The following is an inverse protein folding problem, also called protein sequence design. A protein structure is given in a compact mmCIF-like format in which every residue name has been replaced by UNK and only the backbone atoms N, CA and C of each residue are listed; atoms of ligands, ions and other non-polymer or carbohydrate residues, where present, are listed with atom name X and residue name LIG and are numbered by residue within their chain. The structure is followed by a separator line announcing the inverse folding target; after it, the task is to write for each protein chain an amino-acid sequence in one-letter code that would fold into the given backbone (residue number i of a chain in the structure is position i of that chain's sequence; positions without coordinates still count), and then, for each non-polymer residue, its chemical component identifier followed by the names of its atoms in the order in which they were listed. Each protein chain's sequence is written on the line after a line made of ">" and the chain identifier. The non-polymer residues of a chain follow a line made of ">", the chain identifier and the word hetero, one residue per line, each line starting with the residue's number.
data_IF_846827751890
#
_entry.id   IF_846827751890
#
_cell.length_a   1.000
_cell.length_b   1.000
_cell.length_c   1.000
_cell.angle_alpha   90.00
_cell.angle_beta   90.00
_cell.angle_gamma   90.00
#
_symmetry.space_group_name_H-M   'P 1'
#
loop_
_entity.id
_entity.type
_entity.pdbx_description
1 polymer ?
#
# COMPACT_ATOMS: atom_id res chain seq x y z
N UNK A 1 49.33 7.22 16.46
CA UNK A 1 47.51 8.56 17.05
C UNK A 1 46.23 7.89 16.59
N UNK A 2 45.95 7.19 17.62
CA UNK A 2 44.61 6.52 17.42
C UNK A 2 43.44 7.19 17.23
N UNK A 3 43.13 7.64 16.44
CA UNK A 3 41.50 8.51 15.99
C UNK A 3 40.15 7.42 16.50
N UNK A 4 39.90 6.96 17.39
CA UNK A 4 38.70 6.34 17.31
C UNK A 4 37.25 6.54 16.73
N UNK A 5 36.86 7.01 15.44
CA UNK A 5 35.47 7.58 15.60
C UNK A 5 34.53 7.11 16.02
N UNK A 6 33.50 8.01 17.23
CA UNK A 6 32.60 7.80 17.81
C UNK A 6 31.37 7.36 16.83
N UNK A 7 30.74 6.67 16.90
CA UNK A 7 29.00 6.20 15.84
C UNK A 7 28.22 7.16 16.83
N UNK A 8 27.78 7.98 16.48
CA UNK A 8 26.57 8.68 17.10
C UNK A 8 25.20 7.50 16.85
N UNK A 9 24.75 7.32 17.23
CA UNK A 9 23.44 6.42 16.87
C UNK A 9 22.50 7.36 17.17
N UNK A 10 21.56 7.82 16.19
CA UNK A 10 20.66 8.75 16.12
C UNK A 10 19.82 8.05 16.92
N UNK A 11 18.75 8.92 17.96
CA UNK A 11 17.97 8.20 18.62
C UNK A 11 16.56 7.34 17.85
N UNK A 12 16.78 6.12 17.69
CA UNK A 12 15.83 5.75 17.03
C UNK A 12 14.48 5.97 17.88
N UNK A 13 13.74 6.61 17.05
CA UNK A 13 12.70 7.40 17.43
C UNK A 13 11.83 5.83 17.49
N UNK A 14 11.27 5.81 18.60
CA UNK A 14 10.45 4.58 19.04
C UNK A 14 9.10 5.03 19.02
N UNK A 15 8.42 4.84 17.55
CA UNK A 15 6.97 4.88 17.49
C UNK A 15 6.10 4.44 18.26
N UNK A 16 5.89 4.63 19.12
CA UNK A 16 4.87 3.42 20.36
C UNK A 16 3.49 3.01 19.46
N UNK A 17 3.32 3.34 18.31
CA UNK A 17 2.07 2.45 17.25
C UNK A 17 2.84 1.47 16.48
N UNK A 18 3.91 1.30 16.50
CA UNK A 18 4.88 0.28 15.54
C UNK A 18 4.64 -1.38 15.28
N UNK A 19 3.74 -1.66 14.74
CA UNK A 19 3.73 -3.19 14.99
C UNK A 19 4.84 -4.07 14.06
N UNK A 20 5.79 -5.05 14.57
CA UNK A 20 6.67 -5.77 13.79
C UNK A 20 5.79 -7.03 13.14
N UNK A 21 5.43 -6.91 11.44
CA UNK A 21 4.91 -8.10 10.96
C UNK A 21 5.69 -8.37 10.24
N UNK A 22 7.05 -8.66 9.77
CA UNK A 22 7.69 -9.61 8.66
C UNK A 22 9.36 -9.14 9.20
N UNK A 23 10.42 -9.68 8.71
CA UNK A 23 11.73 -9.65 8.69
C UNK A 23 12.00 -9.32 7.32
N UNK A 24 12.88 -8.29 6.62
CA UNK A 24 12.95 -7.89 5.20
C UNK A 24 13.51 -9.03 4.29
N UNK A 25 13.96 -9.92 5.19
CA UNK A 25 14.25 -11.56 4.47
C UNK A 25 13.16 -12.21 3.80
N UNK A 26 11.79 -11.99 4.73
CA UNK A 26 10.69 -12.67 4.66
C UNK A 26 10.38 -12.19 3.33
N UNK A 27 10.79 -10.82 2.68
CA UNK A 27 10.20 -10.42 1.36
C UNK A 27 11.57 -10.52 0.06
N UNK A 28 12.25 -11.48 0.69
CA UNK A 28 13.15 -12.09 -0.40
C UNK A 28 12.68 -13.36 -1.15
N UNK A 29 11.65 -14.18 -0.82
CA UNK A 29 11.20 -15.17 -0.91
C UNK A 29 9.79 -15.04 -1.66
N UNK A 30 9.03 -14.05 -1.13
CA UNK A 30 7.53 -12.90 -1.44
C UNK A 30 7.50 -11.97 -1.34
N UNK A 31 7.44 -11.15 -2.54
CA UNK A 31 7.41 -9.72 -2.18
C UNK A 31 6.02 -9.06 -1.94
N UNK A 32 5.42 -9.72 -1.63
CA UNK A 32 3.77 -9.23 -0.90
C UNK A 32 3.71 -10.49 0.55
N UNK A 33 2.84 -9.55 1.34
CA UNK A 33 2.75 -10.16 2.60
C UNK A 33 1.16 -9.54 3.49
N UNK A 34 0.53 -10.49 3.55
CA UNK A 34 -1.23 -10.16 3.88
C UNK A 34 -0.64 -10.36 5.43
N UNK A 35 -1.44 -9.27 6.29
CA UNK A 35 -1.37 -9.23 7.87
C UNK A 35 -2.37 -8.55 8.52
N UNK A 36 -2.19 -8.64 9.80
CA UNK A 36 -3.53 -7.97 10.50
C UNK A 36 -2.60 -7.03 11.60
N UNK A 37 -2.74 -5.55 11.42
CA UNK A 37 -2.46 -4.93 12.56
C UNK A 37 -3.61 -4.51 13.44
N UNK A 38 -3.98 -4.71 14.62
CA UNK A 38 -4.91 -4.03 15.56
C UNK A 38 -6.05 -4.49 14.63
N UNK A 39 -6.73 -5.54 14.41
CA UNK A 39 -7.36 -5.78 13.63
C UNK A 39 -8.15 -5.47 12.28
N UNK A 40 -7.12 -4.32 11.93
CA UNK A 40 -7.05 -4.31 10.27
C UNK A 40 -6.45 -4.79 9.31
N UNK A 41 -6.98 -5.58 8.35
CA UNK A 41 -6.13 -6.39 7.67
C UNK A 41 -5.51 -5.56 6.70
N UNK A 42 -4.11 -6.04 6.12
CA UNK A 42 -3.37 -4.78 5.69
C UNK A 42 -2.35 -5.73 4.60
N UNK A 43 -1.88 -5.46 3.67
CA UNK A 43 -1.05 -6.53 2.53
C UNK A 43 0.16 -4.79 2.52
N UNK A 44 1.68 -5.86 2.92
CA UNK A 44 2.66 -5.31 2.69
C UNK A 44 3.22 -5.51 1.47
N UNK A 45 3.64 -4.36 0.65
CA UNK A 45 4.35 -4.92 -0.80
C UNK A 45 6.16 -4.58 -0.63
N UNK A 46 6.67 -5.72 -1.43
CA UNK A 46 8.74 -4.83 -1.31
C UNK A 46 8.74 -4.96 -2.99
N UNK A 47 9.14 -3.69 -3.03
CA UNK A 47 9.52 -3.12 -4.85
C UNK A 47 10.64 -2.34 -4.67
N UNK A 48 11.55 -2.49 -5.49
CA UNK A 48 12.61 -1.85 -5.86
C UNK A 48 13.72 -1.52 -4.52
N UNK A 49 13.37 -2.46 -3.46
CA UNK A 49 14.35 -2.23 -2.30
C UNK A 49 13.03 -1.23 -1.40
N UNK A 50 12.03 -0.66 -1.40
CA UNK A 50 11.08 -0.30 -0.52
C UNK A 50 9.71 -0.90 -0.08
N UNK A 51 8.99 -0.84 0.97
CA UNK A 51 8.56 -1.51 1.53
C UNK A 51 6.99 -0.52 1.70
N UNK A 52 5.99 -1.54 1.34
CA UNK A 52 4.93 0.01 1.29
C UNK A 52 3.19 -1.03 1.91
N UNK A 53 3.00 -0.23 3.07
CA UNK A 53 1.98 -0.84 3.46
C UNK A 53 0.38 -0.30 3.18
N UNK A 54 -0.69 -1.19 2.76
CA UNK A 54 -1.78 -0.66 2.07
C UNK A 54 -2.89 -1.20 2.73
N UNK A 55 -4.09 -1.14 2.78
CA UNK A 55 -5.16 -1.73 2.94
C UNK A 55 -5.26 -3.11 2.12
N UNK A 56 -5.61 -4.35 2.88
CA UNK A 56 -5.65 -5.22 2.01
C UNK A 56 -6.52 -5.24 1.01
N UNK A 57 -7.84 -4.88 1.13
CA UNK A 57 -9.29 -4.54 0.48
C UNK A 57 -8.89 -3.82 -0.68
N UNK A 58 -9.44 -4.14 -1.41
CA UNK A 58 -9.47 -2.79 -2.65
C UNK A 58 -10.70 -1.91 -2.79
N UNK A 59 -10.14 -0.54 -2.67
CA UNK A 59 -11.31 0.21 -2.21
C UNK A 59 -12.50 0.26 -3.36
N UNK A 60 -12.51 -0.39 -4.34
CA UNK A 60 -13.36 -0.44 -5.22
C UNK A 60 -14.68 -1.17 -5.21
N UNK A 61 -14.52 -2.53 -4.20
CA UNK A 61 -15.25 -3.69 -4.41
C UNK A 61 -15.01 -4.66 -2.93
N UNK A 62 -13.75 -4.47 -2.30
CA UNK A 62 -13.09 -5.48 -1.38
C UNK A 62 -12.35 -6.38 -2.13
N UNK A 63 -11.70 -6.11 -3.24
CA UNK A 63 -10.89 -7.36 -3.80
C UNK A 63 -9.60 -7.46 -3.37
N UNK A 64 -9.17 -8.69 -3.04
CA UNK A 64 -7.72 -8.89 -2.49
C UNK A 64 -6.52 -8.47 -2.91
N UNK A 65 -6.12 -7.30 -3.10
CA UNK A 65 -4.92 -6.72 -3.03
C UNK A 65 -3.57 -7.47 -3.12
N UNK A 66 -3.68 -8.23 -2.15
CA UNK A 66 -2.33 -9.21 -2.00
C UNK A 66 -2.28 -10.18 -3.22
N UNK A 67 -3.40 -10.58 -3.40
CA UNK A 67 -3.17 -11.52 -5.09
C UNK A 67 -2.90 -10.58 -6.53
N UNK A 68 -2.86 -9.15 -6.10
CA UNK A 68 -2.71 -8.27 -7.05
C UNK A 68 -1.27 -8.45 -7.64
N UNK A 69 -0.80 -7.84 -9.06
CA UNK A 69 0.50 -7.37 -9.47
C UNK A 69 1.20 -5.98 -9.60
N UNK A 70 2.13 -6.08 -9.33
CA UNK A 70 2.66 -4.64 -9.50
C UNK A 70 3.38 -4.34 -10.99
N UNK A 71 2.89 -3.30 -11.49
CA UNK A 71 2.91 -2.99 -12.73
C UNK A 71 3.80 -1.19 -12.49
N UNK A 72 4.85 -0.50 -13.30
CA UNK A 72 5.24 0.53 -12.94
C UNK A 72 4.29 1.07 -14.12
N UNK A 73 3.27 2.30 -13.96
CA UNK A 73 2.13 2.78 -14.40
C UNK A 73 2.59 4.71 -14.71
N UNK A 74 2.74 5.48 -15.55
CA UNK A 74 3.25 6.63 -15.63
C UNK A 74 4.36 6.94 -14.62
N UNK A 75 5.56 6.18 -14.20
CA UNK A 75 6.56 6.58 -12.99
C UNK A 75 6.15 6.00 -11.98
N UNK A 76 5.07 5.69 -11.40
CA UNK A 76 4.63 4.96 -10.90
C UNK A 76 4.22 3.69 -10.15
N UNK A 77 5.11 3.16 -9.30
CA UNK A 77 4.77 1.38 -8.70
C UNK A 77 3.14 1.60 -8.50
N UNK A 78 2.72 0.81 -8.97
CA UNK A 78 0.72 0.44 -8.54
C UNK A 78 0.70 -1.25 -8.67
N UNK A 79 -0.11 -1.41 -7.54
CA UNK A 79 -0.78 -2.92 -7.02
C UNK A 79 -1.95 -2.59 -8.54
N UNK A 80 -2.25 -3.52 -9.31
CA UNK A 80 -3.23 -3.62 -10.12
C UNK A 80 -4.16 -5.21 -8.96
N UNK A 81 -5.09 -4.53 -9.24
CA UNK A 81 -6.78 -5.17 -8.55
C UNK A 81 -7.09 -6.14 -9.06
N UNK A 82 -6.78 -7.51 -8.31
CA UNK A 82 -6.99 -8.87 -9.09
C UNK A 82 -8.43 -8.57 -10.26
N UNK A 83 -9.82 -8.32 -9.17
CA UNK A 83 -10.96 -8.12 -9.61
C UNK A 83 -11.69 -7.49 -11.10
N UNK A 84 -11.07 -5.93 -11.11
CA UNK A 84 -11.21 -5.04 -11.40
C UNK A 84 -10.59 -3.95 -12.40
N UNK A 85 -9.13 -4.35 -12.32
CA UNK A 85 -8.00 -4.10 -12.70
C UNK A 85 -7.59 -2.70 -12.31
N UNK A 86 -8.11 -2.09 -10.87
CA UNK A 86 -7.90 -0.75 -10.65
C UNK A 86 -6.37 -0.59 -10.59
N UNK A 87 -5.60 0.50 -10.71
CA UNK A 87 -4.46 0.71 -10.64
C UNK A 87 -4.42 1.52 -9.48
N UNK A 88 -3.79 1.28 -8.47
CA UNK A 88 -3.65 1.84 -6.88
C UNK A 88 -2.17 2.48 -6.87
N UNK A 89 -1.64 3.33 -6.84
CA UNK A 89 -0.45 4.00 -6.27
C UNK A 89 0.05 3.26 -5.08
N UNK A 90 1.32 2.68 -4.98
CA UNK A 90 2.10 2.00 -3.52
C UNK A 90 2.31 3.12 -2.85
N UNK A 91 3.08 3.91 -3.41
CA UNK A 91 2.69 4.81 -2.47
C UNK A 91 2.16 5.93 -1.43
N UNK A 92 1.26 6.71 -2.02
CA UNK A 92 0.18 7.65 -2.03
C UNK A 92 -1.46 6.74 -2.15
N UNK A 93 -1.78 5.83 -2.41
CA UNK A 93 -2.82 4.93 -2.53
C UNK A 93 -3.95 5.54 -3.02
N UNK A 94 -2.85 6.30 -4.33
CA UNK A 94 -3.98 7.19 -5.32
C UNK A 94 -4.48 6.23 -6.47
N UNK A 95 -5.98 6.24 -6.61
CA UNK A 95 -6.48 5.13 -7.82
C UNK A 95 -5.98 6.02 -9.27
N UNK A 96 -5.30 5.54 -10.06
CA UNK A 96 -5.29 5.90 -11.24
C UNK A 96 -6.04 5.59 -13.00
N UNK A 97 -6.54 6.55 -13.76
CA UNK A 97 -7.26 5.82 -14.69
C UNK A 97 -7.25 6.76 -15.84
N UNK A 98 -7.04 5.89 -17.24
CA UNK A 98 -6.23 6.87 -18.16
C UNK A 98 -7.96 7.82 -18.88
N UNK A 99 -7.76 8.86 -19.20
CA UNK A 99 -8.74 9.49 -19.74
C UNK A 99 -8.13 10.74 -20.90
N UNK A 100 -9.09 11.62 -21.28
CA UNK A 100 -8.53 12.18 -22.16
C UNK A 100 -8.60 13.83 -21.71
N UNK A 101 -8.00 14.73 -21.69
CA UNK A 101 -8.10 16.09 -21.84
C UNK A 101 -8.93 16.54 -22.05
N UNK A 102 -9.95 17.21 -22.00
CA UNK A 102 -10.82 17.65 -23.06
C UNK A 102 -10.52 19.29 -23.24
N UNK A 103 -9.34 19.64 -22.35
CA UNK A 103 -8.42 21.12 -22.83
C UNK A 103 -7.37 21.10 -24.09
N UNK A 104 -7.49 19.96 -23.94
CA UNK A 104 -6.27 18.96 -25.25
C UNK A 104 -6.79 19.03 -26.55
N UNK A 105 -6.09 20.00 -27.58
CA UNK A 105 -6.67 19.66 -28.69
C UNK A 105 -6.22 18.10 -29.23
N UNK A 106 -5.00 17.60 -29.37
CA UNK A 106 -4.74 16.25 -29.43
C UNK A 106 -5.27 15.23 -28.39
N UNK A 107 -6.49 14.90 -28.61
CA UNK A 107 -7.26 13.90 -27.93
C UNK A 107 -6.12 12.52 -27.33
N UNK A 108 -5.53 12.37 -27.07
CA UNK A 108 -4.40 11.69 -26.45
C UNK A 108 -5.17 11.20 -25.02
N UNK A 109 -4.78 9.89 -24.97
CA UNK A 109 -4.96 9.37 -23.57
C UNK A 109 -4.28 9.52 -22.68
N UNK A 110 -4.05 9.86 -21.51
CA UNK A 110 -3.18 10.03 -20.44
C UNK A 110 -3.43 9.70 -18.99
N UNK A 111 -2.69 9.48 -18.06
CA UNK A 111 -2.72 9.06 -17.01
C UNK A 111 -3.22 10.14 -16.09
N UNK A 112 -4.50 9.73 -14.93
CA UNK A 112 -5.01 10.95 -14.21
C UNK A 112 -5.20 9.92 -12.82
N UNK A 113 -5.27 11.30 -11.48
CA UNK A 113 -5.40 10.29 -10.74
C UNK A 113 -6.72 10.70 -10.16
N UNK A 114 -7.81 9.59 -9.13
CA UNK A 114 -8.79 10.04 -8.70
C UNK A 114 -7.99 10.68 -6.90
N UNK A 115 -7.59 11.18 -7.05
CA UNK A 115 -7.09 11.30 -5.36
C UNK A 115 -6.95 9.85 -4.45
N UNK A 116 -6.51 10.23 -3.26
CA UNK A 116 -6.20 8.73 -2.13
C UNK A 116 -7.31 8.25 -2.24
N UNK A 117 -7.41 7.00 -2.78
CA UNK A 117 -8.21 5.89 -2.91
C UNK A 117 -8.47 4.92 -2.03
N UNK A 118 -7.05 4.46 -1.97
CA UNK A 118 -6.34 3.34 -0.57
C UNK A 118 -5.69 4.07 0.47
N UNK A 119 -5.84 3.89 1.76
CA UNK A 119 -4.96 3.95 2.54
C UNK A 119 -3.74 3.17 2.68
N UNK A 120 -2.66 4.08 2.68
CA UNK A 120 -1.34 3.45 2.79
C UNK A 120 -0.96 4.12 4.58
N UNK A 121 -0.09 3.33 4.97
CA UNK A 121 0.20 2.99 6.73
C UNK A 121 1.89 3.26 6.42
N UNK A 122 2.34 3.76 7.12
CA UNK A 122 3.79 3.99 7.26
C UNK A 122 4.62 2.73 7.86
N UNK A 123 5.20 2.69 7.19
CA UNK A 123 6.51 1.47 7.27
C UNK A 123 8.11 1.96 8.02
N UNK A 124 8.03 1.26 8.48
CA UNK A 124 9.67 1.32 8.91
C UNK A 124 10.29 -0.01 9.47
N UNK A 125 11.77 0.26 9.00
CA UNK A 125 12.34 -1.13 8.89
C UNK A 125 13.89 -0.42 9.73
N UNK A 126 14.08 -1.38 10.60
CA UNK A 126 14.98 -1.01 12.08
C UNK A 126 15.61 -2.98 12.40
N UNK A 127 16.55 -2.78 12.28
CA UNK A 127 17.26 -4.07 13.09
C UNK A 127 16.89 -5.17 11.94
N UNK A 128 16.68 -4.85 10.45
CA UNK A 128 16.68 -6.43 9.81
C UNK A 128 14.84 -6.50 9.66
N UNK A 129 13.60 -5.88 10.69
CA UNK A 129 12.55 -5.23 10.84
C UNK A 129 11.78 -5.20 10.84
N UNK A 130 10.89 -4.97 9.60
CA UNK A 130 9.20 -4.31 9.10
C UNK A 130 8.24 -4.27 9.66
N UNK A 131 8.12 -2.91 10.26
CA UNK A 131 7.21 -2.45 11.18
C UNK A 131 6.53 -1.86 10.63
N UNK A 132 5.27 -1.80 10.77
CA UNK A 132 3.80 -1.11 10.36
C UNK A 132 3.41 -0.28 11.44
N UNK A 133 3.22 0.94 11.32
CA UNK A 133 2.33 1.64 11.97
C UNK A 133 0.73 2.59 11.22
N UNK A 134 -0.13 1.96 12.03
CA UNK A 134 -1.66 2.39 11.16
C UNK A 134 -1.52 3.75 11.23
N UNK A 135 -1.76 4.56 9.81
CA UNK A 135 -2.20 5.52 9.58
C UNK A 135 -4.02 6.29 9.94
N UNK A 136 -3.81 6.90 10.84
CA UNK A 136 -4.84 7.70 11.76
C UNK A 136 -6.37 7.41 10.81
N UNK A 137 -7.15 6.80 11.00
CA UNK A 137 -8.29 6.99 10.40
C UNK A 137 -9.26 8.24 11.02
N UNK A 138 -9.57 8.77 11.59
CA UNK A 138 -10.14 9.60 12.63
C UNK A 138 -10.19 11.10 11.88
N UNK A 139 -8.86 11.30 11.13
CA UNK A 139 -8.36 13.13 10.28
C UNK A 139 -8.65 12.79 9.35
N UNK A 140 -8.70 12.04 8.55
CA UNK A 140 -9.20 11.58 6.93
C UNK A 140 -9.92 10.56 6.43
N UNK A 141 -11.13 10.55 6.30
CA UNK A 141 -12.01 9.09 5.60
C UNK A 141 -11.33 8.91 3.72
N UNK A 142 -11.27 7.45 3.87
CA UNK A 142 -10.74 6.91 2.35
C UNK A 142 -11.40 5.92 1.72
N UNK A 143 -11.80 5.66 1.06
CA UNK A 143 -12.76 4.68 0.38
C UNK A 143 -12.58 3.34 0.80
N UNK A 144 -11.62 2.99 0.78
CA UNK A 144 -11.20 1.82 1.47
C UNK A 144 -11.24 1.32 3.05
N UNK A 145 -11.79 1.87 3.91
CA UNK A 145 -12.15 2.42 5.25
C UNK A 145 -13.44 1.18 5.13
N UNK A 146 -14.29 1.45 4.24
CA UNK A 146 -15.57 0.29 3.93
C UNK A 146 -15.42 -0.87 4.37
N UNK A 147 -13.94 -1.10 3.94
CA UNK A 147 -13.67 -2.93 3.47
C UNK A 147 -12.71 -2.92 4.64
N UNK A 148 -12.31 -2.09 5.45
CA UNK A 148 -11.55 -2.45 6.50
C UNK A 148 -11.32 -2.63 7.80
N UNK A 149 -12.92 -2.81 8.05
CA UNK A 149 -13.50 -3.33 9.69
C UNK A 149 -14.21 -4.85 9.15
N UNK A 150 -14.49 -5.37 8.44
CA UNK A 150 -14.81 -6.69 8.11
C UNK A 150 -13.68 -7.71 8.09
N UNK A 151 -13.36 -9.03 8.32
CA UNK A 151 -12.61 -9.92 8.33
C UNK A 151 -13.83 -10.28 6.98
N UNK A 152 -13.13 -10.17 5.63
CA UNK A 152 -13.51 -11.03 4.57
C UNK A 152 -12.81 -12.29 4.24
N UNK A 153 -13.99 -13.15 4.02
CA UNK A 153 -12.96 -14.38 3.97
C UNK A 153 -13.03 -14.39 2.24
N UNK A 154 -11.66 -14.69 1.50
CA UNK A 154 -11.19 -14.64 0.10
C UNK A 154 -12.67 -15.30 -0.48
N UNK A 155 -13.66 -14.72 -0.99
CA UNK A 155 -14.11 -15.15 -1.83
C UNK A 155 -14.28 -14.39 -3.10
N UNK A 156 -14.53 -15.60 -4.08
CA UNK A 156 -14.42 -14.71 -5.85
C UNK A 156 -15.55 -13.72 -5.54
N UNK A 157 -15.07 -12.37 -6.87
CA UNK A 157 -16.00 -11.22 -6.91
C UNK A 157 -17.28 -11.42 -6.49
N UNK A 158 -18.30 -10.90 -5.54
CA UNK A 158 -19.96 -11.35 -6.03
C UNK A 158 -20.21 -10.52 -7.15
N UNK A 159 -21.30 -11.19 -7.67
CA UNK A 159 -21.98 -10.48 -8.91
C UNK A 159 -22.35 -9.51 -8.64
N UNK A 160 -22.36 -8.60 -9.94
CA UNK A 160 -23.21 -7.18 -9.45
C UNK A 160 -24.61 -7.53 -9.62
N UNK A 161 -25.07 -6.83 -8.09
CA UNK A 161 -26.60 -7.26 -7.58
C UNK A 161 -27.24 -6.51 -9.21
N UNK A 162 -27.84 -6.86 -10.18
CA UNK A 162 -28.90 -6.68 -10.77
C UNK A 162 -29.92 -5.82 -10.83
#
# INVERSE_FOLDING_TARGET
>A
MGQKQSATEEPEEIDEGAVLVAKVEDFKTSKKLRTTVNDREIVVFHHLGKHHALDLRCYHSGGPLHLGEIEDIDGRACVICPWHKFKIVLESGEGLYQGVDPREPKRTKKWFSKGVKQRTHKVTVRNGGVYVTLSDTSTMWCDSDTYAKEKFIDQPCPDPVA
#
